data_IF_850510005467
#
_entry.id   IF_850510005467
#
_cell.length_a   1.000
_cell.length_b   1.000
_cell.length_c   1.000
_cell.angle_alpha   90.00
_cell.angle_beta   90.00
_cell.angle_gamma   90.00
#
_symmetry.space_group_name_H-M   'P 1'
#
loop_
_entity.id
_entity.type
_entity.pdbx_description
1 polymer ?
#
# COMPACT_ATOMS: atom_id res chain seq x y z
N UNK A 1 2.21 -25.28 -14.97
CA UNK A 1 1.96 -24.15 -13.90
C UNK A 1 1.44 -24.45 -12.68
N UNK A 2 1.90 -23.89 -11.55
CA UNK A 2 1.72 -24.07 -10.42
C UNK A 2 0.52 -23.60 -10.10
N UNK A 3 -0.87 -24.48 -9.14
CA UNK A 3 -1.91 -23.61 -8.84
C UNK A 3 -1.42 -22.72 -7.31
N UNK A 4 -1.89 -21.61 -7.64
CA UNK A 4 -2.09 -20.57 -6.89
C UNK A 4 -2.43 -20.97 -5.26
N UNK A 5 -1.47 -21.22 -3.98
CA UNK A 5 -2.24 -21.38 -3.14
C UNK A 5 -2.85 -20.08 -2.46
N UNK A 6 -4.28 -19.88 -2.32
CA UNK A 6 -5.01 -18.93 -1.87
C UNK A 6 -4.74 -18.88 -0.34
N UNK A 7 -5.01 -19.79 0.30
CA UNK A 7 -4.46 -19.99 1.96
C UNK A 7 -3.41 -19.20 1.73
N UNK A 8 -2.34 -19.49 0.97
CA UNK A 8 -1.24 -18.35 1.30
C UNK A 8 -1.23 -17.20 1.26
N UNK A 9 -2.00 -17.10 -0.26
CA UNK A 9 -2.11 -15.55 -0.57
C UNK A 9 -2.92 -14.88 0.68
N UNK A 10 -3.65 -15.49 1.20
CA UNK A 10 -4.89 -14.30 2.49
C UNK A 10 -3.60 -14.27 3.46
N UNK A 11 -2.82 -15.38 4.08
CA UNK A 11 -2.13 -15.34 5.31
C UNK A 11 -1.02 -14.25 4.74
N UNK A 12 -0.25 -14.43 3.31
CA UNK A 12 0.66 -13.43 3.42
C UNK A 12 -0.04 -12.18 3.26
N UNK A 13 -1.27 -12.27 2.73
CA UNK A 13 -1.80 -10.51 2.40
C UNK A 13 -2.15 -10.54 3.59
N UNK A 14 -2.63 -10.42 4.59
CA UNK A 14 -2.67 -9.83 6.09
C UNK A 14 -1.90 -9.31 6.37
N UNK A 15 -0.81 -10.18 6.57
CA UNK A 15 0.86 -9.94 7.02
C UNK A 15 1.27 -8.47 6.41
N UNK A 16 1.21 -8.50 5.06
CA UNK A 16 1.42 -7.54 4.21
C UNK A 16 0.85 -6.46 4.37
N UNK A 17 -0.86 -6.44 4.78
CA UNK A 17 -1.16 -5.47 5.15
C UNK A 17 -1.48 -4.81 6.81
N UNK A 18 -0.96 -5.70 7.77
CA UNK A 18 -0.43 -5.06 8.99
C UNK A 18 0.54 -4.26 8.86
N UNK A 19 1.66 -4.86 8.24
CA UNK A 19 2.95 -3.63 7.53
C UNK A 19 2.72 -2.56 6.74
N UNK A 20 1.55 -2.47 5.95
CA UNK A 20 0.96 -1.23 5.59
C UNK A 20 0.50 -0.28 6.58
N UNK A 21 -0.48 -0.73 7.26
CA UNK A 21 -0.89 -0.28 8.27
C UNK A 21 -0.24 0.51 9.08
N UNK A 22 0.76 0.21 9.56
CA UNK A 22 1.79 0.39 10.59
C UNK A 22 2.96 2.02 9.69
N UNK A 23 2.74 1.16 8.55
CA UNK A 23 3.68 2.56 7.43
C UNK A 23 2.56 3.84 7.38
N UNK A 24 1.02 3.41 7.30
CA UNK A 24 0.11 4.20 6.62
C UNK A 24 -0.14 5.30 8.25
N UNK A 25 -0.36 4.80 9.47
CA UNK A 25 -0.76 5.15 10.77
C UNK A 25 0.34 5.84 10.79
N UNK A 26 1.57 6.13 10.94
CA UNK A 26 3.30 6.35 11.09
C UNK A 26 3.24 7.61 10.29
N UNK A 27 2.49 7.64 9.03
CA UNK A 27 2.94 8.42 7.83
C UNK A 27 1.67 9.23 7.82
N UNK A 28 0.66 9.29 8.13
CA UNK A 28 -0.82 10.63 7.91
C UNK A 28 -1.16 10.54 9.56
N UNK A 29 -1.35 9.76 10.19
CA UNK A 29 -1.67 9.58 11.87
C UNK A 29 -0.75 10.16 12.80
N UNK A 30 0.66 10.07 12.54
CA UNK A 30 1.67 10.63 13.26
C UNK A 30 2.59 11.71 12.71
N UNK A 31 3.25 11.74 11.98
CA UNK A 31 4.22 12.76 10.61
C UNK A 31 3.74 13.38 10.23
N UNK A 32 2.15 13.22 9.38
CA UNK A 32 1.80 14.16 8.32
C UNK A 32 0.58 14.66 8.76
N UNK A 33 0.03 14.34 10.12
CA UNK A 33 -1.38 14.33 10.61
C UNK A 33 -1.17 16.07 11.09
N UNK A 34 -1.21 16.73 11.13
CA UNK A 34 -1.08 18.35 11.05
C UNK A 34 -1.22 18.72 9.68
N UNK A 35 -0.30 18.63 9.05
CA UNK A 35 -0.42 18.48 7.33
C UNK A 35 -1.37 17.96 6.72
N UNK A 36 -2.20 17.31 7.06
CA UNK A 36 -3.38 16.56 6.52
C UNK A 36 -4.55 17.68 7.49
N UNK A 37 -4.67 17.54 8.78
CA UNK A 37 -5.60 18.37 9.56
C UNK A 37 -5.81 20.17 8.50
N UNK A 38 -4.59 20.68 8.10
CA UNK A 38 -4.19 21.65 7.84
C UNK A 38 -4.96 22.05 6.28
N UNK A 39 -4.58 20.88 5.29
CA UNK A 39 -5.17 20.44 3.95
C UNK A 39 -6.80 19.88 3.78
N UNK A 40 -7.30 19.38 4.30
CA UNK A 40 -8.57 19.56 4.80
C UNK A 40 -9.68 20.66 5.37
N UNK A 41 -8.54 21.22 6.24
CA UNK A 41 -9.38 22.93 6.06
C UNK A 41 -9.48 23.79 5.44
N UNK A 42 -8.00 23.77 4.41
CA UNK A 42 -8.04 24.29 3.36
C UNK A 42 -9.34 24.11 2.58
N UNK A 43 -9.96 23.04 2.18
CA UNK A 43 -10.97 22.26 1.56
C UNK A 43 -12.31 22.69 2.31
N UNK A 44 -12.38 23.23 3.30
CA UNK A 44 -13.29 23.94 4.17
C UNK A 44 -14.40 22.80 4.52
N UNK A 45 -13.14 21.14 5.41
CA UNK A 45 -13.86 20.52 5.84
C UNK A 45 -13.97 20.71 7.39
N UNK A 46 -14.76 20.28 8.27
CA UNK A 46 -14.49 20.58 9.58
C UNK A 46 -13.64 19.46 9.93
N UNK A 47 -12.64 19.64 11.19
CA UNK A 47 -11.80 18.99 11.94
C UNK A 47 -12.61 17.76 12.49
N UNK A 48 -11.68 16.34 11.98
CA UNK A 48 -12.22 15.32 12.13
C UNK A 48 -13.20 14.65 11.20
N UNK A 49 -13.29 15.45 10.13
CA UNK A 49 -14.10 14.70 9.25
C UNK A 49 -13.77 13.75 7.96
N UNK A 50 -12.46 13.08 8.44
CA UNK A 50 -11.64 11.84 8.15
C UNK A 50 -11.79 10.81 9.10
N UNK A 51 -12.34 11.09 10.25
CA UNK A 51 -11.78 9.78 11.28
C UNK A 51 -12.86 8.74 11.12
N UNK A 52 -14.01 8.89 10.32
CA UNK A 52 -15.08 7.85 10.17
C UNK A 52 -14.10 7.10 9.03
N UNK A 53 -13.39 7.79 8.05
CA UNK A 53 -12.98 6.93 6.77
C UNK A 53 -11.32 6.16 7.50
N UNK A 54 -10.80 6.40 9.04
CA UNK A 54 -10.49 5.25 9.26
C UNK A 54 -10.42 3.68 8.94
N UNK A 55 -11.49 3.27 9.55
CA UNK A 55 -11.79 1.84 9.56
C UNK A 55 -11.84 1.06 7.77
N UNK A 56 -12.29 1.78 7.19
CA UNK A 56 -12.06 2.05 5.67
C UNK A 56 -10.44 1.39 5.03
N UNK A 57 -9.58 2.56 5.41
CA UNK A 57 -8.63 2.95 4.93
C UNK A 57 -7.88 1.49 5.07
N UNK A 58 -8.20 1.06 6.43
CA UNK A 58 -7.27 0.13 7.44
C UNK A 58 -7.52 -1.15 6.95
N UNK A 59 -8.72 -1.02 6.81
CA UNK A 59 -9.78 -2.38 5.51
C UNK A 59 -8.71 -2.65 4.12
N UNK A 60 -8.83 -1.32 3.50
CA UNK A 60 -8.00 -0.86 2.07
C UNK A 60 -6.68 -1.65 2.17
N UNK A 61 -5.75 -1.22 3.03
CA UNK A 61 -4.47 -2.25 3.83
C UNK A 61 -4.49 -3.51 3.34
N UNK A 62 -5.42 -3.54 4.17
CA UNK A 62 -5.67 -5.54 3.98
C UNK A 62 -6.34 -5.73 2.48
N UNK A 63 -6.88 -5.53 2.04
CA UNK A 63 -7.16 -5.63 0.76
C UNK A 63 -5.81 -5.46 -0.29
N UNK A 64 -5.25 -4.47 -0.20
CA UNK A 64 -4.08 -4.03 -0.75
C UNK A 64 -3.09 -5.02 -0.53
N UNK A 65 -3.15 -5.53 0.55
CA UNK A 65 -1.86 -6.71 1.46
C UNK A 65 -1.61 -8.24 0.56
N UNK A 66 -3.30 -8.78 0.20
CA UNK A 66 -3.78 -9.46 -0.35
C UNK A 66 -3.49 -9.52 -2.18
N UNK A 67 -3.56 -8.35 -2.35
CA UNK A 67 -3.44 -7.89 -3.74
C UNK A 67 -2.03 -8.30 -4.20
N UNK A 68 -1.47 -7.72 -3.31
CA UNK A 68 0.36 -7.73 -3.31
C UNK A 68 0.68 -9.02 -3.43
N UNK A 69 0.44 -9.66 -2.78
CA UNK A 69 0.53 -10.92 -2.36
C UNK A 69 -0.24 -12.24 -3.54
N UNK A 70 -1.25 -12.03 -3.81
CA UNK A 70 -1.59 -12.52 -5.33
C UNK A 70 -0.80 -12.12 -6.61
N UNK A 71 0.00 -11.29 -6.67
CA UNK A 71 0.63 -10.48 -7.94
C UNK A 71 1.67 -11.10 -7.50
N UNK A 72 2.83 -11.43 -6.54
CA UNK A 72 3.90 -12.48 -5.97
C UNK A 72 3.10 -13.26 -6.66
N UNK A 73 2.84 -14.11 -6.37
CA UNK A 73 2.26 -15.92 -6.45
C UNK A 73 2.03 -15.89 -8.16
N UNK A 74 1.47 -14.85 -8.75
CA UNK A 74 0.91 -14.74 -10.42
C UNK A 74 2.34 -15.24 -11.42
N UNK A 75 3.17 -13.71 -10.51
CA UNK A 75 4.44 -13.80 -11.45
C UNK A 75 5.71 -14.89 -10.84
N UNK A 76 5.04 -15.40 -9.59
CA UNK A 76 6.73 -16.32 -9.20
C UNK A 76 6.59 -17.81 -10.13
N UNK A 77 5.88 -18.15 -11.17
CA UNK A 77 6.36 -19.18 -12.20
C UNK A 77 7.20 -18.98 -12.87
N UNK A 78 7.38 -17.68 -13.35
CA UNK A 78 8.19 -17.22 -14.26
C UNK A 78 9.50 -16.41 -13.76
N UNK A 79 9.40 -15.79 -12.19
CA UNK A 79 10.29 -15.22 -11.75
C UNK A 79 11.16 -15.68 -10.88
N UNK A 80 10.78 -16.89 -10.21
CA UNK A 80 11.21 -17.65 -9.27
C UNK A 80 10.73 -16.98 -7.98
N UNK A 81 11.17 -18.06 -6.96
CA UNK A 81 10.76 -18.10 -5.33
C UNK A 81 11.76 -16.78 -5.28
N UNK A 82 10.92 -15.88 -4.29
CA UNK A 82 11.63 -15.40 -3.20
C UNK A 82 11.92 -13.68 -3.23
N UNK A 83 12.44 -13.15 -2.36
CA UNK A 83 12.63 -11.63 -2.23
C UNK A 83 12.48 -10.95 -3.12
N UNK A 84 13.51 -11.40 -4.34
CA UNK A 84 13.54 -10.29 -5.87
C UNK A 84 12.52 -9.98 -6.39
N UNK A 85 11.76 -11.59 -6.49
CA UNK A 85 10.13 -11.42 -6.82
C UNK A 85 9.04 -10.49 -6.39
N UNK A 86 8.98 -10.96 -4.75
CA UNK A 86 8.28 -10.07 -3.99
C UNK A 86 8.51 -8.30 -4.00
N UNK A 87 9.71 -8.00 -4.23
CA UNK A 87 10.09 -6.87 -4.49
C UNK A 87 9.95 -5.84 -6.34
N UNK A 88 10.07 -7.03 -6.87
CA UNK A 88 9.30 -6.83 -8.47
C UNK A 88 7.58 -7.00 -8.35
N UNK A 89 6.85 -7.67 -7.80
CA UNK A 89 5.92 -7.63 -7.48
C UNK A 89 5.04 -6.18 -6.68
N UNK A 90 6.07 -5.50 -5.22
CA UNK A 90 5.39 -4.48 -4.76
C UNK A 90 5.85 -3.45 -5.66
N UNK A 91 7.09 -3.38 -6.48
CA UNK A 91 7.49 -2.10 -7.18
C UNK A 91 5.92 -2.03 -8.15
N UNK A 92 5.71 -2.54 -9.39
CA UNK A 92 4.60 -2.94 -10.20
C UNK A 92 3.70 -2.49 -9.58
N UNK A 93 3.01 -2.82 -8.16
CA UNK A 93 1.88 -2.17 -7.55
C UNK A 93 2.38 -1.02 -7.19
N UNK A 94 2.98 -0.50 -6.80
CA UNK A 94 3.26 0.58 -6.21
C UNK A 94 3.44 1.67 -8.04
N UNK A 95 3.89 1.41 -8.70
CA UNK A 95 4.39 2.07 -10.02
C UNK A 95 2.34 2.38 -10.55
N UNK A 96 2.09 1.26 -11.11
CA UNK A 96 0.46 0.81 -11.37
C UNK A 96 -0.46 1.87 -10.65
N UNK A 97 -0.46 1.56 -9.42
CA UNK A 97 -1.34 1.96 -8.20
C UNK A 97 -1.46 3.32 -7.54
N UNK A 98 0.11 3.70 -7.03
CA UNK A 98 0.90 4.75 -6.46
C UNK A 98 1.00 5.43 -6.97
N UNK A 99 2.33 5.69 -8.13
CA UNK A 99 2.94 6.27 -8.75
C UNK A 99 1.84 7.12 -9.94
N UNK A 100 1.20 5.92 -10.54
CA UNK A 100 0.26 6.70 -11.70
C UNK A 100 -1.04 7.43 -11.51
N UNK A 101 -1.16 6.84 -10.14
CA UNK A 101 -2.71 7.55 -9.68
C UNK A 101 -2.18 8.88 -9.16
N UNK A 102 -1.19 8.76 -7.84
CA UNK A 102 -0.83 10.42 -7.86
C UNK A 102 -0.51 11.78 -8.96
N UNK A 103 0.47 11.13 -10.00
CA UNK A 103 0.48 12.24 -11.23
C UNK A 103 -1.00 12.33 -11.80
N UNK A 104 -1.67 11.21 -11.84
CA UNK A 104 -2.87 11.02 -12.62
C UNK A 104 -3.78 12.78 -11.71
N UNK A 105 -3.63 12.37 -10.25
CA UNK A 105 -4.05 13.71 -9.44
C UNK A 105 -3.68 14.80 -9.41
N UNK A 106 -2.42 15.01 -9.75
CA UNK A 106 -1.85 16.13 -9.24
C UNK A 106 -2.15 17.34 -9.80
N UNK A 107 -3.01 17.51 -11.05
CA UNK A 107 -3.25 18.48 -11.63
C UNK A 107 -4.44 18.96 -10.79
N UNK A 108 -5.40 18.51 -10.10
CA UNK A 108 -6.51 18.30 -9.52
C UNK A 108 -6.69 19.37 -8.66
N UNK A 109 -5.26 19.85 -7.61
CA UNK A 109 -4.97 21.00 -6.54
C UNK A 109 -5.93 20.07 -5.54
N UNK A 110 -6.44 19.24 -5.44
CA UNK A 110 -7.22 18.69 -3.81
C UNK A 110 -6.48 18.42 -2.70
N UNK A 111 -5.22 18.29 -2.61
CA UNK A 111 -3.97 18.17 -1.63
C UNK A 111 -2.88 19.05 -1.76
N UNK A 112 -2.27 19.38 -0.99
CA UNK A 112 -0.66 20.14 -1.07
C UNK A 112 0.14 18.90 -2.11
N UNK A 113 0.73 19.30 -3.26
CA UNK A 113 1.88 18.71 -3.91
C UNK A 113 2.84 17.55 -2.91
N UNK A 114 3.46 18.57 -1.92
CA UNK A 114 4.49 18.49 -0.86
C UNK A 114 3.54 16.77 -0.49
N UNK A 115 2.85 16.67 0.07
CA UNK A 115 1.69 15.10 1.05
C UNK A 115 1.92 14.60 0.00
N UNK A 116 1.60 14.49 -1.22
CA UNK A 116 1.15 14.01 -2.18
C UNK A 116 2.82 13.01 -2.83
N UNK A 117 3.43 13.82 -2.82
CA UNK A 117 5.26 13.48 -2.48
C UNK A 117 5.58 12.32 -2.00
N UNK A 118 5.56 12.95 -0.98
CA UNK A 118 6.15 12.54 0.50
C UNK A 118 5.11 10.70 0.61
N UNK A 119 3.79 10.92 0.33
CA UNK A 119 3.12 9.50 0.46
C UNK A 119 3.46 9.12 -0.57
N UNK A 120 3.36 9.09 -2.15
CA UNK A 120 3.92 8.28 -3.02
C UNK A 120 5.56 7.88 -2.91
N UNK A 121 6.38 8.72 -2.28
CA UNK A 121 8.34 8.15 -2.30
C UNK A 121 8.21 7.10 -0.81
N UNK A 122 7.41 7.53 0.26
CA UNK A 122 7.05 6.18 1.42
C UNK A 122 6.24 4.94 0.55
N UNK A 123 5.26 4.67 0.15
CA UNK A 123 4.77 4.26 -1.06
C UNK A 123 5.87 3.54 -1.66
N UNK A 124 6.94 3.93 -2.35
CA UNK A 124 7.42 3.29 -3.01
C UNK A 124 8.70 2.26 -2.01
N UNK A 125 8.50 2.01 -0.68
CA UNK A 125 9.33 1.44 0.25
C UNK A 125 8.51 0.81 0.60
N UNK A 126 7.21 1.21 1.37
CA UNK A 126 6.48 0.45 1.83
C UNK A 126 5.92 -0.80 1.09
N UNK A 127 5.38 -0.78 0.49
CA UNK A 127 4.52 -1.79 -0.74
C UNK A 127 6.18 -2.26 -1.01
N UNK A 128 6.95 -2.31 -1.06
CA UNK A 128 7.56 -3.43 -1.61
C UNK A 128 7.99 -4.43 0.23
N UNK A 129 8.46 -3.68 0.84
CA UNK A 129 8.56 -3.93 1.97
C UNK A 129 7.68 -5.00 2.46
N UNK A 130 6.19 -4.56 2.48
CA UNK A 130 5.19 -5.12 2.68
C UNK A 130 4.61 -6.67 1.78
N UNK A 131 4.99 -6.31 0.76
CA UNK A 131 5.13 -7.79 0.08
C UNK A 131 6.35 -8.83 0.15
N UNK A 132 7.82 -7.94 0.52
CA UNK A 132 8.48 -8.89 1.39
C UNK A 132 8.06 -9.80 2.07
N UNK A 133 7.70 -9.25 3.37
CA UNK A 133 6.92 -9.80 4.65
C UNK A 133 6.13 -10.48 4.58
N UNK A 134 4.95 -10.36 3.70
CA UNK A 134 3.99 -11.57 3.42
C UNK A 134 4.39 -12.76 2.25
N UNK A 135 5.43 -12.34 1.58
CA UNK A 135 5.94 -13.55 0.85
C UNK A 135 6.74 -14.65 1.70
N UNK A 136 7.73 -13.79 2.73
CA UNK A 136 7.81 -14.99 3.77
C UNK A 136 7.34 -15.72 4.20
N UNK A 137 6.37 -15.67 4.04
CA UNK A 137 4.87 -17.16 4.66
C UNK A 137 4.40 -17.69 2.83
N UNK A 138 4.94 -17.13 2.17
CA UNK A 138 4.12 -17.81 1.13
C UNK A 138 4.61 -19.38 0.47
N UNK A 139 4.16 -19.97 0.65
CA UNK A 139 4.54 -21.28 -0.07
C UNK A 139 3.32 -22.08 -0.86
N UNK A 140 4.23 -22.19 -2.05
CA UNK A 140 3.34 -22.69 -3.42
C UNK A 140 2.58 -24.09 -2.59
N UNK A 141 2.75 -24.86 -1.79
CA UNK A 141 2.64 -26.34 -1.46
C UNK A 141 1.36 -26.22 -0.74
#
# INVERSE_FOLDING_TARGET
MGKINWGRVVLGGLLAGVVLNIVDWLTYGVWLKADMAAAMQALGKAPGAMDSAVPLWVALDFVSGIGLLWVYAAIRPRFGAGVKTAVIAGLAVWFFVGLLHAIGESPMGFMPQRLMMIGTCVALVSIPVATVAGAYVYKEM
#
